data_IF_874657973930
#
_entry.id   IF_874657973930
#
_cell.length_a   1.000
_cell.length_b   1.000
_cell.length_c   1.000
_cell.angle_alpha   90.00
_cell.angle_beta   90.00
_cell.angle_gamma   90.00
#
_symmetry.space_group_name_H-M   'P 1'
#
loop_
_entity.id
_entity.type
_entity.pdbx_description
1 polymer ?
#
# COMPACT_ATOMS: atom_id res chain seq x y z
N UNK A 1 9.05 2.02 -16.67
CA UNK A 1 9.74 1.85 -15.61
C UNK A 1 9.07 -0.15 -15.68
N UNK A 2 10.68 -1.06 -14.94
CA UNK A 2 10.48 -2.72 -15.74
C UNK A 2 9.80 -3.46 -13.94
N UNK A 3 9.08 -4.51 -14.41
CA UNK A 3 8.81 -5.38 -13.29
C UNK A 3 9.57 -5.86 -11.99
N UNK A 4 11.56 -5.81 -12.97
CA UNK A 4 11.76 -5.67 -12.00
C UNK A 4 12.50 -4.67 -11.24
N UNK A 5 12.20 -3.67 -11.40
CA UNK A 5 12.30 -2.48 -10.60
C UNK A 5 11.78 -2.34 -9.83
N UNK A 6 10.76 -2.58 -9.89
CA UNK A 6 9.46 -2.80 -8.48
C UNK A 6 9.55 -4.00 -7.61
N UNK A 7 10.11 -4.96 -8.14
CA UNK A 7 10.62 -5.95 -7.05
C UNK A 7 11.73 -5.85 -6.27
N UNK A 8 12.74 -4.82 -6.94
CA UNK A 8 13.70 -4.55 -6.23
C UNK A 8 13.42 -3.92 -5.57
N UNK A 9 12.36 -2.57 -5.52
CA UNK A 9 12.00 -1.53 -4.63
C UNK A 9 11.69 -2.12 -3.35
N UNK A 10 10.88 -2.90 -3.42
CA UNK A 10 9.87 -3.83 -2.79
C UNK A 10 10.66 -4.20 -1.95
N UNK A 11 11.43 -5.21 -2.15
CA UNK A 11 12.64 -6.28 -1.62
C UNK A 11 13.63 -5.22 -0.68
N UNK A 12 13.80 -4.15 -1.19
CA UNK A 12 15.07 -3.50 0.01
C UNK A 12 13.96 -2.61 1.00
N UNK A 13 13.09 -2.31 0.70
CA UNK A 13 11.93 -1.70 1.96
C UNK A 13 11.82 -2.66 2.66
N UNK A 14 11.35 -3.81 2.26
CA UNK A 14 11.59 -4.72 3.58
C UNK A 14 11.90 -5.04 4.14
N UNK A 15 13.63 -5.08 3.66
CA UNK A 15 14.46 -5.40 4.41
C UNK A 15 15.00 -4.02 5.37
N UNK A 16 14.58 -2.92 5.18
CA UNK A 16 14.48 -2.08 5.86
C UNK A 16 13.95 -1.57 6.95
N UNK A 17 12.75 -1.61 6.75
CA UNK A 17 11.47 -1.77 7.93
C UNK A 17 12.14 -3.11 8.88
N UNK A 18 12.44 -4.06 8.48
CA UNK A 18 12.59 -4.91 9.43
C UNK A 18 14.16 -5.03 10.17
N UNK A 19 14.87 -3.74 9.92
CA UNK A 19 15.90 -3.07 10.83
C UNK A 19 15.75 -2.62 11.82
N UNK A 20 14.31 -2.06 11.60
CA UNK A 20 13.71 -0.76 13.01
C UNK A 20 14.11 -1.38 14.46
N UNK A 21 14.82 -1.32 15.00
CA UNK A 21 14.66 -1.20 16.45
C UNK A 21 13.35 -0.82 17.25
N UNK A 22 13.25 -1.64 18.16
CA UNK A 22 12.26 -1.53 18.92
C UNK A 22 12.62 -1.81 20.73
N UNK A 23 12.54 -0.38 21.53
CA UNK A 23 13.07 -0.73 22.38
C UNK A 23 12.47 -1.79 23.46
N UNK A 24 12.87 -2.81 24.06
CA UNK A 24 11.82 -3.53 25.24
C UNK A 24 12.12 -3.03 26.69
N UNK A 25 11.54 -3.57 27.53
CA UNK A 25 10.94 -3.39 29.19
C UNK A 25 12.86 -3.91 29.33
N UNK A 26 13.30 -4.64 29.37
CA UNK A 26 14.52 -5.00 29.34
C UNK A 26 16.09 -4.43 28.89
N UNK A 27 15.37 -3.07 28.35
CA UNK A 27 16.42 -1.88 27.33
C UNK A 27 17.26 -2.63 26.88
N UNK A 28 17.13 -3.63 26.30
CA UNK A 28 17.37 -4.38 25.01
C UNK A 28 17.15 -4.28 24.03
N UNK A 29 17.26 -3.73 22.76
CA UNK A 29 16.88 -3.81 21.20
C UNK A 29 16.55 -4.77 20.66
N UNK A 30 15.42 -4.82 20.08
CA UNK A 30 14.96 -5.76 19.05
C UNK A 30 14.47 -5.47 17.52
N UNK A 31 15.32 -6.19 16.52
CA UNK A 31 14.42 -5.51 15.56
C UNK A 31 13.37 -6.52 14.84
N UNK A 32 12.76 -5.28 14.15
CA UNK A 32 10.88 -5.41 14.24
C UNK A 32 10.75 -7.14 13.37
N UNK A 33 12.12 -7.44 12.69
CA UNK A 33 11.64 -8.68 11.38
C UNK A 33 11.87 -10.21 12.54
N UNK A 34 11.82 -10.07 14.11
CA UNK A 34 12.20 -10.68 14.96
C UNK A 34 10.73 -11.20 15.49
N UNK A 35 9.89 -10.31 14.94
CA UNK A 35 8.57 -10.00 16.41
C UNK A 35 7.40 -10.54 15.43
N UNK A 36 7.40 -9.67 13.53
CA UNK A 36 7.01 -9.38 12.86
C UNK A 36 6.88 -10.23 11.49
N UNK A 37 6.19 -10.80 10.54
CA UNK A 37 5.85 -10.96 8.94
C UNK A 37 5.97 -9.54 8.67
N UNK A 38 6.65 -9.09 7.48
CA UNK A 38 6.47 -8.10 6.41
C UNK A 38 6.01 -7.97 5.15
N UNK A 39 5.23 -7.66 4.64
CA UNK A 39 4.50 -8.62 3.23
C UNK A 39 4.34 -6.96 2.72
N UNK A 40 4.00 -6.83 1.58
CA UNK A 40 3.92 -5.59 0.27
C UNK A 40 1.93 -6.40 0.09
N UNK A 41 1.55 -5.11 0.53
CA UNK A 41 -0.01 -5.46 -0.20
C UNK A 41 -0.60 -4.64 -1.45
N UNK A 42 -0.55 -4.70 -2.24
CA UNK A 42 -1.06 -4.02 -3.22
C UNK A 42 -3.12 -3.54 -2.51
N UNK A 43 -3.49 -2.30 -2.73
CA UNK A 43 -4.49 -1.62 -2.12
C UNK A 43 -4.98 -0.41 -3.16
N UNK A 44 -5.91 0.08 -2.94
CA UNK A 44 -6.61 1.20 -3.63
C UNK A 44 -6.04 2.61 -2.60
N UNK A 45 -5.10 3.43 -3.94
CA UNK A 45 -4.48 4.38 -3.12
C UNK A 45 -5.24 5.71 -2.62
N UNK A 46 -6.98 5.43 -3.55
CA UNK A 46 -7.93 6.05 -2.78
C UNK A 46 -9.21 6.00 -2.75
N UNK A 47 -9.74 5.99 -1.72
CA UNK A 47 -11.16 5.34 -1.46
C UNK A 47 -12.61 6.41 -0.96
N UNK A 48 -13.13 6.63 -2.30
CA UNK A 48 -14.13 7.49 -2.17
C UNK A 48 -15.51 7.09 -1.36
N UNK A 49 -15.76 7.85 -0.65
CA UNK A 49 -16.85 7.54 0.48
C UNK A 49 -18.09 9.17 0.44
N UNK A 50 -19.32 8.54 0.54
CA UNK A 50 -20.56 9.62 0.47
C UNK A 50 -21.50 8.57 1.41
N UNK A 51 -21.82 9.33 2.60
CA UNK A 51 -22.87 8.64 3.78
C UNK A 51 -22.38 7.50 4.32
N UNK A 52 -21.23 7.15 4.71
CA UNK A 52 -20.44 5.96 5.23
C UNK A 52 -20.30 4.88 4.12
N UNK A 53 -20.76 5.14 2.69
CA UNK A 53 -20.65 4.38 1.51
C UNK A 53 -19.60 4.45 0.64
N UNK A 54 -18.80 3.67 -0.42
CA UNK A 54 -18.06 3.36 -0.71
C UNK A 54 -18.58 3.45 -2.31
N UNK A 55 -17.46 4.25 -3.20
CA UNK A 55 -18.39 4.36 -4.22
C UNK A 55 -17.06 4.54 -5.79
N UNK A 56 -17.18 4.27 -6.23
CA UNK A 56 -16.29 4.80 -7.94
C UNK A 56 -17.03 5.27 -8.87
N UNK A 57 -16.38 6.15 -9.38
CA UNK A 57 -17.30 7.00 -10.53
C UNK A 57 -16.57 6.44 -11.64
N UNK A 58 -17.81 6.12 -12.31
CA UNK A 58 -17.82 5.80 -13.79
C UNK A 58 -18.26 6.48 -14.62
N UNK A 59 -17.29 7.30 -15.23
CA UNK A 59 -17.74 7.64 -16.98
C UNK A 59 -17.74 7.26 -18.34
N UNK A 60 -19.12 7.53 -18.64
CA UNK A 60 -19.17 6.48 -19.75
C UNK A 60 -19.56 7.71 -20.66
N UNK A 61 -19.59 7.83 -21.72
CA UNK A 61 -20.33 9.13 -23.26
C UNK A 61 -20.92 7.35 -24.09
N UNK A 62 -22.00 7.99 -24.88
CA UNK A 62 -22.84 7.03 -25.54
C UNK A 62 -23.07 7.72 -26.98
N UNK A 63 -22.18 7.32 -27.48
CA UNK A 63 -22.28 7.78 -29.01
C UNK A 63 -23.65 7.67 -29.43
N UNK A 64 -24.05 8.54 -30.35
CA UNK A 64 -25.79 8.85 -30.76
C UNK A 64 -26.78 9.85 -29.50
N UNK A 65 -25.81 9.73 -28.63
CA UNK A 65 -26.75 10.77 -27.43
C UNK A 65 -26.11 12.33 -27.45
N UNK A 66 -26.38 12.84 -28.52
CA UNK A 66 -26.18 14.59 -28.32
C UNK A 66 -27.11 15.16 -27.18
N UNK A 67 -25.57 15.38 -25.75
CA UNK A 67 -26.45 16.60 -25.08
C UNK A 67 -26.32 17.93 -26.16
N UNK A 68 -27.12 18.67 -26.64
CA UNK A 68 -27.45 20.01 -27.12
C UNK A 68 -27.17 20.92 -25.20
#
# INVERSE_FOLDING_TARGET
>A
MSESDLKRITEMMSKKVGEILIPTLVNKKIPLKEITSIRYITGPAFIYREGSSRYIAVGFSIEGRDFT
#
